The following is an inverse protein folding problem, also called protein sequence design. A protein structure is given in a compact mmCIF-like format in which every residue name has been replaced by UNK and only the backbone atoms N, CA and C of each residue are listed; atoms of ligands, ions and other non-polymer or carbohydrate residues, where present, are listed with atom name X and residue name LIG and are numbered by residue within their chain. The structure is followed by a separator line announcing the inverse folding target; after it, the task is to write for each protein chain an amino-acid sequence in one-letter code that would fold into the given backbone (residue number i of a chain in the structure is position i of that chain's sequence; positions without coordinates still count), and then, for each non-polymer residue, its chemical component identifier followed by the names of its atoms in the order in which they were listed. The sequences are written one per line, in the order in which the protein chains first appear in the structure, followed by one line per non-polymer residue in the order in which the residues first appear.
data_IF_815947362181
#
_entry.id   IF_815947362181
#
_cell.length_a   1.000
_cell.length_b   1.000
_cell.length_c   1.000
_cell.angle_alpha   90.00
_cell.angle_beta   90.00
_cell.angle_gamma   90.00
#
_symmetry.space_group_name_H-M   'P 1'
#
loop_
_entity.id
_entity.type
_entity.pdbx_description
1 polymer ?
#
# COMPACT_ATOMS: atom_id res chain seq x y z
N UNK A 1 -19.61 49.35 60.28
CA UNK A 1 -19.54 50.50 59.46
C UNK A 1 -19.61 49.69 58.49
N UNK A 2 -20.91 50.36 57.55
CA UNK A 2 -21.16 51.42 56.57
C UNK A 2 -20.19 50.91 54.95
N UNK A 3 -20.75 51.27 54.18
CA UNK A 3 -21.98 51.39 53.52
C UNK A 3 -22.75 51.09 52.53
N UNK A 4 -23.36 51.26 51.93
CA UNK A 4 -24.10 51.42 50.67
C UNK A 4 -23.83 50.91 49.23
N UNK A 5 -24.88 50.14 48.73
CA UNK A 5 -25.87 50.21 47.59
C UNK A 5 -26.20 50.42 46.26
N UNK A 6 -26.03 49.94 45.66
CA UNK A 6 -26.89 50.31 44.15
C UNK A 6 -26.00 51.36 42.96
N UNK A 7 -25.89 50.52 41.33
CA UNK A 7 -26.45 51.04 40.60
C UNK A 7 -26.47 50.35 39.30
N UNK A 8 -27.68 50.15 39.05
CA UNK A 8 -27.76 48.92 37.48
C UNK A 8 -27.35 50.32 36.46
N UNK A 9 -27.11 49.64 35.40
CA UNK A 9 -26.78 50.81 34.38
C UNK A 9 -27.12 49.47 32.70
N UNK A 10 -28.19 49.73 32.50
CA UNK A 10 -28.87 48.85 31.06
C UNK A 10 -27.80 49.23 29.80
N UNK A 11 -27.45 48.07 29.16
CA UNK A 11 -27.52 48.32 28.04
C UNK A 11 -27.51 46.53 27.24
N UNK A 12 -28.85 46.77 26.05
CA UNK A 12 -29.47 45.95 25.80
C UNK A 12 -28.79 45.82 24.21
N UNK A 13 -27.85 44.85 23.45
CA UNK A 13 -27.13 45.00 22.00
C UNK A 13 -27.44 43.68 21.76
N UNK A 14 -28.99 42.99 20.86
CA UNK A 14 -28.87 42.15 19.95
C UNK A 14 -27.66 41.64 19.19
N UNK A 15 -27.43 40.32 19.17
CA UNK A 15 -26.81 39.78 18.25
C UNK A 15 -26.75 38.23 17.95
N UNK A 16 -28.21 38.20 16.82
CA UNK A 16 -28.50 36.58 16.69
C UNK A 16 -27.43 35.88 17.29
N UNK A 17 -27.84 34.06 17.06
CA UNK A 17 -27.27 32.89 16.86
C UNK A 17 -25.69 32.22 16.60
N UNK A 18 -25.19 32.28 17.37
CA UNK A 18 -24.10 31.77 17.32
C UNK A 18 -24.12 30.05 17.27
N UNK A 19 -24.78 29.21 16.33
CA UNK A 19 -24.80 28.03 15.88
C UNK A 19 -23.31 28.07 15.18
N UNK A 20 -21.96 27.66 16.15
CA UNK A 20 -20.98 27.73 15.93
C UNK A 20 -20.60 26.46 15.76
N UNK A 21 -21.55 25.57 14.92
CA UNK A 21 -21.22 24.53 14.02
C UNK A 21 -19.86 23.99 14.37
N UNK A 22 -19.94 22.95 14.83
CA UNK A 22 -18.98 21.99 14.56
C UNK A 22 -18.43 21.30 13.54
N UNK A 23 -17.49 22.43 12.55
CA UNK A 23 -17.11 22.29 11.42
C UNK A 23 -15.89 23.32 11.18
N UNK A 24 -15.11 23.01 12.40
CA UNK A 24 -13.24 23.22 12.29
C UNK A 24 -12.94 22.20 11.97
N UNK A 25 -12.34 21.65 10.34
CA UNK A 25 -11.37 21.23 9.99
C UNK A 25 -11.13 19.45 10.01
N UNK A 26 -11.62 18.78 9.40
CA UNK A 26 -11.50 18.03 8.59
C UNK A 26 -10.36 18.45 7.95
N UNK A 27 -8.99 18.65 7.96
CA UNK A 27 -7.88 18.56 6.94
C UNK A 27 -7.05 17.74 6.59
N UNK A 28 -7.54 16.24 6.67
CA UNK A 28 -6.75 15.46 6.13
C UNK A 28 -6.67 16.41 4.72
N UNK A 29 -5.38 16.48 4.22
CA UNK A 29 -5.23 16.59 3.08
C UNK A 29 -4.56 15.36 1.96
N UNK A 30 -6.40 15.00 1.29
CA UNK A 30 -6.18 14.28 -0.01
C UNK A 30 -5.75 15.08 -0.63
N UNK A 31 -4.04 14.88 -0.64
CA UNK A 31 -3.76 14.99 -2.28
C UNK A 31 -4.15 14.09 -3.40
N UNK A 32 -5.31 14.41 -3.94
CA UNK A 32 -5.72 14.39 -4.96
C UNK A 32 -4.36 14.28 -6.02
N UNK A 33 -4.64 12.90 -6.47
CA UNK A 33 -3.39 12.00 -7.77
C UNK A 33 -1.84 12.07 -7.34
N UNK A 34 -1.81 11.34 -5.85
CA UNK A 34 -0.63 10.37 -5.68
C UNK A 34 -0.51 9.13 -6.20
N UNK A 35 -0.16 8.77 -7.32
CA UNK A 35 -0.33 7.41 -7.76
C UNK A 35 0.64 6.57 -7.09
N UNK A 36 0.93 5.69 -6.01
CA UNK A 36 1.39 4.81 -5.69
C UNK A 36 2.17 3.79 -6.45
N UNK A 37 3.59 3.64 -6.76
CA UNK A 37 4.09 2.74 -7.25
C UNK A 37 3.83 1.27 -7.13
N UNK A 38 3.37 0.31 -8.19
CA UNK A 38 3.21 -0.67 -7.45
C UNK A 38 4.53 -1.71 -8.33
N UNK A 39 5.28 -2.68 -7.51
CA UNK A 39 5.88 -3.66 -8.28
C UNK A 39 5.21 -5.12 -7.97
N UNK A 40 5.78 -5.81 -8.74
CA UNK A 40 5.82 -7.16 -8.40
C UNK A 40 6.78 -8.11 -8.15
N UNK A 41 7.43 -8.59 -7.33
CA UNK A 41 9.17 -9.29 -7.05
C UNK A 41 8.38 -10.26 -7.00
N UNK A 42 9.31 -11.47 -8.04
CA UNK A 42 8.94 -12.66 -7.84
C UNK A 42 11.07 -13.29 -7.56
N UNK A 43 10.42 -14.23 -6.79
CA UNK A 43 11.91 -15.17 -6.43
C UNK A 43 11.41 -16.30 -6.36
N UNK A 44 12.46 -16.83 -7.03
CA UNK A 44 12.26 -17.89 -7.77
C UNK A 44 14.18 -18.92 -6.90
N UNK A 45 14.09 -19.95 -6.46
CA UNK A 45 15.15 -20.72 -6.22
C UNK A 45 16.42 -20.58 -7.62
N UNK A 46 18.05 -20.28 -6.48
CA UNK A 46 18.72 -20.71 -8.04
C UNK A 46 18.66 -22.09 -9.15
N UNK A 47 19.30 -22.15 -10.07
CA UNK A 47 19.23 -22.87 -10.69
C UNK A 47 20.37 -24.18 -10.25
N UNK A 48 21.01 -23.65 -9.51
CA UNK A 48 21.58 -25.05 -9.19
C UNK A 48 20.75 -25.46 -7.69
N UNK A 49 20.01 -25.08 -6.95
CA UNK A 49 19.11 -25.29 -5.84
C UNK A 49 17.40 -26.19 -6.54
N UNK A 50 17.76 -27.66 -5.99
CA UNK A 50 16.77 -28.43 -6.54
C UNK A 50 15.27 -27.67 -5.90
N UNK A 51 14.38 -27.86 -6.51
CA UNK A 51 13.03 -27.21 -5.96
C UNK A 51 11.56 -28.51 -5.87
N UNK A 52 11.75 -29.22 -5.08
CA UNK A 52 10.83 -30.49 -4.40
C UNK A 52 9.29 -29.93 -5.34
N UNK A 53 9.00 -28.65 -4.58
CA UNK A 53 7.95 -28.36 -4.83
C UNK A 53 7.42 -28.16 -6.66
N UNK A 54 8.63 -27.70 -7.30
CA UNK A 54 8.42 -27.64 -8.86
C UNK A 54 8.16 -28.60 -9.58
N UNK A 55 9.00 -29.79 -8.70
CA UNK A 55 8.87 -31.16 -9.32
C UNK A 55 7.50 -32.04 -9.17
N UNK A 56 6.94 -31.80 -8.18
CA UNK A 56 5.97 -32.41 -7.58
C UNK A 56 4.81 -31.68 -8.34
N UNK A 57 4.50 -30.35 -9.02
CA UNK A 57 3.72 -29.87 -9.80
C UNK A 57 3.60 -30.59 -11.48
N UNK A 58 5.00 -30.74 -11.74
CA UNK A 58 5.46 -31.41 -13.13
C UNK A 58 5.26 -32.54 -13.16
N UNK A 59 5.08 -33.30 -12.14
CA UNK A 59 4.63 -34.65 -12.10
C UNK A 59 3.04 -34.96 -12.11
N UNK A 60 2.33 -33.85 -11.55
CA UNK A 60 0.75 -33.75 -11.63
C UNK A 60 0.96 -33.15 -12.89
N UNK A 61 0.89 -32.13 -13.30
CA UNK A 61 0.43 -31.91 -14.88
C UNK A 61 0.90 -32.64 -15.29
N UNK A 62 1.70 -33.76 -15.83
CA UNK A 62 2.06 -35.01 -16.66
C UNK A 62 1.27 -36.08 -16.58
N UNK A 63 0.92 -36.45 -15.14
CA UNK A 63 -0.18 -37.26 -14.78
C UNK A 63 -1.82 -36.45 -15.39
N UNK A 64 -1.63 -35.51 -15.39
CA UNK A 64 -2.69 -34.99 -16.09
C UNK A 64 -3.23 -35.02 -17.72
N UNK A 65 -1.75 -35.22 -18.10
CA UNK A 65 -1.60 -35.35 -19.96
C UNK A 65 -1.24 -34.25 -20.28
N UNK A 66 -0.56 -33.25 -19.76
CA UNK A 66 0.16 -32.02 -20.46
C UNK A 66 1.21 -32.39 -19.88
N UNK A 67 2.01 -32.57 -21.69
CA UNK A 67 3.32 -33.46 -21.60
C UNK A 67 4.04 -32.67 -22.02
N UNK A 68 3.60 -31.66 -22.57
CA UNK A 68 4.35 -30.54 -23.66
C UNK A 68 5.35 -29.55 -22.34
N UNK A 69 5.02 -29.41 -21.25
CA UNK A 69 5.53 -28.55 -20.13
C UNK A 69 7.26 -29.57 -19.88
N UNK A 70 7.92 -28.91 -19.76
CA UNK A 70 9.34 -29.60 -19.99
C UNK A 70 9.66 -29.38 -18.88
N UNK A 71 9.33 -28.43 -17.46
CA UNK A 71 10.26 -28.27 -16.10
C UNK A 71 8.87 -26.67 -15.62
N UNK A 72 8.62 -26.95 -14.63
CA UNK A 72 8.15 -26.05 -13.87
C UNK A 72 9.08 -25.54 -12.34
N UNK A 73 8.72 -24.38 -12.48
CA UNK A 73 9.28 -23.89 -11.06
C UNK A 73 8.83 -22.94 -10.42
N UNK A 74 8.46 -23.96 -9.30
CA UNK A 74 7.80 -23.40 -7.96
C UNK A 74 8.11 -21.91 -7.50
N UNK A 75 7.70 -20.72 -6.75
CA UNK A 75 8.69 -19.61 -6.49
C UNK A 75 7.55 -18.53 -6.06
N UNK A 76 8.27 -17.84 -5.16
CA UNK A 76 7.11 -16.83 -4.30
C UNK A 76 6.95 -15.56 -4.84
N UNK A 77 5.55 -15.07 -4.98
CA UNK A 77 5.21 -13.58 -5.65
C UNK A 77 4.69 -12.38 -4.45
N UNK A 78 5.68 -11.86 -4.69
CA UNK A 78 5.09 -10.30 -3.66
C UNK A 78 4.72 -8.90 -4.50
N UNK A 79 3.61 -8.52 -4.17
CA UNK A 79 3.15 -7.02 -4.60
C UNK A 79 3.73 -5.78 -3.30
N UNK A 80 4.41 -5.30 -4.10
CA UNK A 80 4.89 -3.53 -2.97
C UNK A 80 4.26 -2.87 -3.38
N UNK A 81 3.81 -2.29 -2.63
CA UNK A 81 3.44 -1.01 -2.89
C UNK A 81 3.86 0.66 -2.35
N UNK A 82 4.70 1.30 -3.16
CA UNK A 82 5.52 2.00 -2.55
C UNK A 82 4.83 3.66 -2.72
N UNK A 83 4.58 4.23 -1.50
CA UNK A 83 3.95 5.57 -1.42
C UNK A 83 5.05 6.77 -2.13
N UNK A 84 4.07 7.60 -2.70
CA UNK A 84 4.84 9.19 -3.33
C UNK A 84 5.86 9.37 -2.96
N UNK A 85 6.66 9.66 -3.46
CA UNK A 85 7.76 10.82 -3.06
C UNK A 85 9.09 9.51 -2.64
N UNK A 86 8.48 8.59 -1.99
CA UNK A 86 9.40 7.35 -1.98
C UNK A 86 10.53 7.25 -2.64
N UNK A 87 11.45 6.70 -2.46
CA UNK A 87 12.58 6.23 -3.11
C UNK A 87 12.33 4.60 -3.19
N UNK A 88 12.38 4.01 -4.58
CA UNK A 88 12.15 2.88 -5.02
C UNK A 88 13.80 2.40 -5.17
N UNK A 89 14.42 3.30 -4.95
CA UNK A 89 15.60 2.60 -5.39
C UNK A 89 16.40 1.56 -3.60
N UNK A 90 15.68 1.62 -2.72
CA UNK A 90 15.64 0.67 -1.28
C UNK A 90 14.65 -0.59 -1.84
N UNK A 91 13.69 -0.69 -3.09
CA UNK A 91 13.01 -2.19 -3.27
C UNK A 91 14.48 -3.24 -3.15
N UNK A 92 15.19 -3.13 -3.98
CA UNK A 92 16.51 -3.94 -4.44
C UNK A 92 16.92 -4.33 -2.68
N UNK A 93 17.29 -3.70 -1.88
CA UNK A 93 17.65 -3.95 -0.47
C UNK A 93 16.60 -5.03 -0.01
N UNK A 94 15.20 -4.24 -0.02
CA UNK A 94 14.15 -4.86 0.61
C UNK A 94 14.21 -5.97 0.08
N UNK A 95 14.30 -6.53 -1.32
CA UNK A 95 14.29 -7.97 -1.95
C UNK A 95 14.98 -8.75 -1.19
N UNK A 96 16.37 -8.52 -1.23
CA UNK A 96 17.36 -8.90 -1.09
C UNK A 96 17.79 -9.52 0.67
N UNK A 97 17.12 -8.24 1.35
CA UNK A 97 17.38 -8.49 3.06
C UNK A 97 16.11 -9.47 3.47
N UNK A 98 15.23 -8.96 3.17
CA UNK A 98 13.90 -9.61 3.72
C UNK A 98 12.78 -10.53 3.04
N UNK A 99 13.08 -10.39 1.69
CA UNK A 99 12.12 -11.39 0.57
C UNK A 99 12.47 -12.90 0.17
N UNK A 100 13.42 -12.09 -0.25
CA UNK A 100 15.16 -13.90 -0.38
C UNK A 100 15.60 -14.04 0.35
N UNK A 101 15.95 -15.47 0.65
CA UNK A 101 16.93 -15.79 1.15
C UNK A 101 18.48 -15.74 -0.39
N UNK A 102 19.17 -14.77 0.29
CA UNK A 102 20.14 -14.94 -1.21
C UNK A 102 20.94 -16.20 -1.37
N UNK A 103 21.30 -17.10 -0.52
CA UNK A 103 22.22 -18.00 -0.33
C UNK A 103 21.08 -19.09 -1.75
N UNK A 104 20.00 -19.02 -1.67
CA UNK A 104 19.13 -20.48 -2.27
C UNK A 104 18.15 -19.98 -2.93
N UNK A 105 17.61 -18.67 -3.54
CA UNK A 105 17.04 -17.80 -4.30
C UNK A 105 17.55 -16.78 -4.62
N UNK A 106 16.84 -16.69 -6.00
CA UNK A 106 17.37 -15.13 -6.46
C UNK A 106 15.94 -14.42 -6.93
N UNK A 107 16.05 -13.09 -7.39
CA UNK A 107 14.49 -12.18 -7.36
C UNK A 107 14.79 -11.77 -8.51
N UNK A 108 13.45 -11.04 -9.15
CA UNK A 108 13.57 -10.17 -10.68
C UNK A 108 12.19 -9.34 -9.38
N UNK A 109 12.51 -7.89 -10.14
CA UNK A 109 12.02 -7.11 -9.81
C UNK A 109 10.92 -6.45 -11.43
N UNK A 110 9.78 -6.39 -11.28
CA UNK A 110 8.72 -5.51 -12.56
C UNK A 110 8.12 -4.30 -11.86
N UNK A 111 8.10 -3.43 -11.89
CA UNK A 111 7.21 -1.79 -11.87
C UNK A 111 5.89 -2.39 -12.70
N UNK A 112 4.97 -2.30 -11.72
CA UNK A 112 3.64 -2.77 -12.40
C UNK A 112 3.37 -1.87 -12.69
N UNK A 113 2.67 -0.69 -14.22
CA UNK A 113 2.31 0.26 -14.59
C UNK A 113 1.14 -0.17 -13.90
N UNK A 114 0.22 1.63 -13.04
CA UNK A 114 -0.73 1.59 -12.65
C UNK A 114 -2.16 1.92 -13.69
N UNK A 115 -2.76 0.60 -13.48
CA UNK A 115 -3.88 0.70 -14.52
C UNK A 115 -4.78 2.24 -14.24
N UNK A 116 -5.21 2.92 -15.31
CA UNK A 116 -5.56 3.89 -15.09
C UNK A 116 -7.04 3.51 -14.18
N UNK A 117 -7.27 4.69 -13.44
CA UNK A 117 -8.49 3.96 -12.38
C UNK A 117 -9.65 4.42 -13.48
N UNK A 118 -10.49 2.70 -13.13
CA UNK A 118 -11.68 3.09 -13.81
C UNK A 118 -12.33 4.16 -13.80
N UNK A 119 -12.43 5.53 -15.11
CA UNK A 119 -13.38 6.53 -14.45
C UNK A 119 -14.95 5.83 -14.21
N UNK A 120 -15.19 6.17 -12.78
CA UNK A 120 -16.27 5.64 -11.87
C UNK A 120 -17.36 6.84 -12.82
N UNK A 121 -17.74 6.73 -14.06
CA UNK A 121 -18.60 7.85 -14.98
C UNK A 121 -20.44 7.18 -14.22
N UNK A 122 -20.82 8.41 -13.79
CA UNK A 122 -22.06 8.28 -13.19
C UNK A 122 -22.48 8.95 -13.87
#
# INVERSE_FOLDING_TARGET
MEQRTSSAKTSAKNYSRDTRTLQNSISTHHKKGAVAMKYLVIILPKDEVLDPQGEVILDAAHSLGFKEIASIRAGKSFLVEINNGEDSGRLNEIANKLLSNPLVETFSIQALTPLPEKVRNN
#
